data_IF_466675121096
#
_entry.id   IF_466675121096
#
_cell.length_a   1.000
_cell.length_b   1.000
_cell.length_c   1.000
_cell.angle_alpha   90.00
_cell.angle_beta   90.00
_cell.angle_gamma   90.00
#
_symmetry.space_group_name_H-M   'P 1'
#
loop_
_entity.id
_entity.type
_entity.pdbx_description
1 polymer ?
#
# COMPACT_ATOMS: atom_id res chain seq x y z
N UNK A 1 -41.43 -51.39 53.91
CA UNK A 1 -41.73 -50.12 53.08
C UNK A 1 -40.13 -49.50 53.10
N UNK A 2 -39.84 -49.43 51.59
CA UNK A 2 -38.62 -48.75 51.78
C UNK A 2 -38.55 -47.15 50.92
N UNK A 3 -38.21 -46.43 51.29
CA UNK A 3 -38.56 -45.07 50.83
C UNK A 3 -36.81 -44.68 49.44
N UNK A 4 -36.81 -45.02 48.68
CA UNK A 4 -35.78 -45.01 47.97
C UNK A 4 -35.65 -42.94 47.45
N UNK A 5 -34.61 -42.17 48.26
CA UNK A 5 -34.67 -41.13 47.80
C UNK A 5 -33.83 -40.79 46.42
N UNK A 6 -34.43 -39.98 45.11
CA UNK A 6 -33.58 -39.85 43.95
C UNK A 6 -32.70 -38.52 43.99
N UNK A 7 -31.52 -38.53 44.63
CA UNK A 7 -30.99 -36.60 44.54
C UNK A 7 -30.46 -36.55 42.86
N UNK A 8 -31.19 -35.90 42.56
CA UNK A 8 -30.77 -35.23 40.74
C UNK A 8 -29.68 -34.26 40.73
N UNK A 9 -28.73 -34.36 40.77
CA UNK A 9 -27.46 -33.65 40.85
C UNK A 9 -28.24 -32.74 39.66
N UNK A 10 -28.06 -31.33 39.61
CA UNK A 10 -27.88 -30.61 38.54
C UNK A 10 -26.47 -30.19 38.15
N UNK A 11 -26.06 -30.36 37.21
CA UNK A 11 -24.26 -30.20 36.57
C UNK A 11 -24.38 -28.35 35.79
N UNK A 12 -24.84 -27.23 36.42
CA UNK A 12 -24.24 -26.43 35.77
C UNK A 12 -23.37 -26.02 35.08
N UNK A 13 -23.81 -26.07 33.86
CA UNK A 13 -21.95 -25.55 32.93
C UNK A 13 -22.08 -24.27 32.87
N UNK A 14 -21.10 -23.83 33.65
CA UNK A 14 -20.47 -22.62 32.88
C UNK A 14 -20.05 -22.03 31.94
N UNK A 15 -20.66 -21.49 31.14
CA UNK A 15 -20.56 -20.61 29.49
C UNK A 15 -19.46 -19.80 29.89
N UNK A 16 -18.04 -19.80 29.87
CA UNK A 16 -17.14 -18.84 29.61
C UNK A 16 -17.73 -18.35 28.34
N UNK A 17 -17.71 -16.91 28.54
CA UNK A 17 -17.90 -16.09 27.38
C UNK A 17 -16.65 -15.67 26.80
N UNK A 18 -15.76 -16.17 25.42
CA UNK A 18 -14.58 -16.01 24.96
C UNK A 18 -14.45 -14.99 23.98
N UNK A 19 -14.33 -13.57 25.16
CA UNK A 19 -13.93 -12.69 24.39
C UNK A 19 -12.74 -12.78 23.37
N UNK A 20 -13.05 -11.99 22.34
CA UNK A 20 -12.13 -12.16 21.18
C UNK A 20 -10.79 -11.44 21.71
N UNK A 21 -9.71 -11.79 21.56
CA UNK A 21 -8.33 -11.66 22.23
C UNK A 21 -7.91 -10.79 20.47
N UNK A 22 -7.81 -9.41 20.80
CA UNK A 22 -7.19 -8.66 19.54
C UNK A 22 -5.81 -9.50 19.64
N UNK A 23 -5.47 -9.52 18.32
CA UNK A 23 -4.25 -10.09 18.05
C UNK A 23 -3.26 -9.22 18.16
N UNK A 24 -2.59 -8.93 19.28
CA UNK A 24 -1.51 -7.55 19.92
C UNK A 24 -0.49 -8.21 18.68
N UNK A 25 0.26 -7.33 18.21
CA UNK A 25 1.13 -7.12 17.12
C UNK A 25 2.38 -7.99 17.76
N UNK A 26 3.07 -9.09 16.69
CA UNK A 26 4.39 -9.67 17.80
C UNK A 26 5.44 -9.04 17.67
N UNK A 27 6.22 -9.18 18.59
CA UNK A 27 7.69 -8.56 18.83
C UNK A 27 8.39 -8.65 17.25
N UNK A 28 8.17 -9.82 16.52
CA UNK A 28 8.78 -10.06 15.25
C UNK A 28 8.10 -8.52 14.12
N UNK A 29 6.59 -8.57 14.31
CA UNK A 29 5.77 -7.56 13.61
C UNK A 29 6.59 -6.56 13.48
N UNK A 30 6.90 -5.80 14.56
CA UNK A 30 6.75 -4.63 15.55
C UNK A 30 8.29 -4.51 14.92
N UNK A 31 9.36 -5.08 14.98
CA UNK A 31 10.72 -5.05 14.48
C UNK A 31 10.36 -5.02 13.10
N UNK A 32 10.45 -5.77 12.76
CA UNK A 32 9.99 -5.27 11.18
C UNK A 32 9.08 -3.96 10.01
N UNK A 33 8.57 -3.86 11.01
CA UNK A 33 7.74 -2.79 10.56
C UNK A 33 8.35 -1.23 10.72
N UNK A 34 9.36 -1.39 11.96
CA UNK A 34 10.45 -0.35 12.15
C UNK A 34 11.37 -0.49 11.05
N UNK A 35 11.78 -1.49 11.11
CA UNK A 35 13.06 -1.83 9.42
C UNK A 35 12.23 -0.93 8.39
N UNK A 36 11.20 -1.82 8.29
CA UNK A 36 10.48 -1.03 6.88
C UNK A 36 9.93 0.28 6.80
N UNK A 37 9.57 1.15 7.60
CA UNK A 37 9.82 2.42 7.70
C UNK A 37 10.81 2.99 8.13
N UNK A 38 12.35 2.64 8.47
CA UNK A 38 13.25 3.26 7.96
C UNK A 38 13.85 2.97 6.91
N UNK A 39 13.34 1.73 6.14
CA UNK A 39 13.57 2.01 4.91
C UNK A 39 13.17 3.34 3.92
N UNK A 40 11.83 2.85 4.32
CA UNK A 40 11.04 4.09 3.28
C UNK A 40 11.59 5.25 3.54
N UNK A 41 11.45 5.90 4.94
CA UNK A 41 11.69 7.06 5.26
C UNK A 41 13.44 7.51 5.06
N UNK A 42 14.06 6.17 4.58
CA UNK A 42 15.06 6.49 4.22
C UNK A 42 15.69 7.46 2.76
N UNK A 43 14.64 7.24 1.96
CA UNK A 43 14.09 7.16 0.42
C UNK A 43 13.25 8.81 0.54
N UNK A 44 14.00 9.80 0.20
CA UNK A 44 13.48 11.27 -0.33
C UNK A 44 13.60 11.21 -2.15
N UNK A 45 14.26 10.49 -2.70
CA UNK A 45 13.75 10.76 -3.81
C UNK A 45 14.18 9.31 -4.34
N UNK A 46 13.23 9.01 -5.67
CA UNK A 46 13.60 7.45 -6.44
C UNK A 46 13.52 7.45 -8.05
N UNK A 47 14.20 6.65 -8.85
CA UNK A 47 13.74 6.64 -10.40
C UNK A 47 13.81 4.61 -10.49
N UNK A 48 12.73 4.71 -11.56
CA UNK A 48 13.48 2.94 -12.13
C UNK A 48 12.54 3.11 -12.73
N UNK A 49 12.49 1.28 -13.52
CA UNK A 49 11.36 1.20 -14.61
C UNK A 49 10.16 0.26 -13.89
N UNK A 50 9.14 0.23 -14.39
CA UNK A 50 8.05 -0.34 -14.02
C UNK A 50 7.40 -1.35 -15.05
N UNK A 51 6.82 -2.25 -14.22
CA UNK A 51 5.54 -3.08 -14.80
C UNK A 51 4.37 -3.24 -14.27
N UNK A 52 3.22 -2.53 -15.00
CA UNK A 52 2.21 -2.63 -14.32
C UNK A 52 0.90 -3.64 -14.77
N UNK A 53 0.44 -4.09 -14.18
CA UNK A 53 -0.72 -4.86 -14.23
C UNK A 53 -1.81 -4.71 -13.65
N UNK A 54 -3.25 -4.00 -14.86
CA UNK A 54 -4.59 -3.39 -14.70
C UNK A 54 -5.34 -4.23 -13.67
N UNK A 55 -6.24 -3.83 -13.83
CA UNK A 55 -7.53 -4.23 -12.71
C UNK A 55 -8.15 -5.24 -14.23
N UNK A 56 -7.83 -4.93 -15.71
CA UNK A 56 -8.84 -5.33 -16.86
C UNK A 56 -7.51 -6.76 -16.95
N UNK A 57 -6.50 -6.90 -16.58
CA UNK A 57 -5.07 -7.50 -16.75
C UNK A 57 -4.31 -7.36 -18.06
N UNK A 58 -4.39 -5.79 -18.12
CA UNK A 58 -3.88 -5.09 -19.48
C UNK A 58 -2.33 -4.82 -19.01
N UNK A 59 -1.25 -5.26 -19.42
CA UNK A 59 0.49 -4.94 -18.98
C UNK A 59 0.88 -3.85 -19.36
N UNK A 60 1.02 -2.96 -18.74
CA UNK A 60 2.00 -1.99 -19.76
C UNK A 60 3.61 -1.80 -18.57
N UNK A 61 4.32 -0.82 -19.19
CA UNK A 61 5.82 -0.35 -18.97
C UNK A 61 6.12 0.66 -18.80
N UNK A 62 7.01 1.29 -18.33
CA UNK A 62 7.72 2.64 -18.42
C UNK A 62 8.75 2.87 -17.16
N UNK A 63 8.94 4.20 -17.10
CA UNK A 63 9.53 4.43 -16.36
C UNK A 63 8.72 5.29 -15.15
N UNK A 64 9.11 5.87 -13.33
CA UNK A 64 8.76 6.33 -12.51
C UNK A 64 9.85 7.11 -12.07
N UNK A 65 9.75 8.17 -11.41
CA UNK A 65 10.17 8.93 -10.62
C UNK A 65 9.45 9.27 -9.34
N UNK A 66 10.02 9.39 -8.42
CA UNK A 66 9.34 9.66 -7.01
C UNK A 66 9.88 10.71 -6.39
N UNK A 67 9.60 11.47 -5.22
CA UNK A 67 9.85 12.48 -4.50
C UNK A 67 9.03 12.75 -3.59
N UNK A 68 9.56 12.31 -2.32
CA UNK A 68 8.65 12.50 -1.32
C UNK A 68 8.90 14.18 -0.42
N UNK A 69 7.91 14.30 0.33
CA UNK A 69 6.51 13.97 0.21
C UNK A 69 5.75 14.16 -0.51
N UNK A 70 4.68 13.16 -1.28
CA UNK A 70 3.24 13.17 -2.14
C UNK A 70 3.53 13.13 -3.55
N UNK A 71 4.84 13.15 -3.99
CA UNK A 71 4.87 13.29 -5.52
C UNK A 71 5.67 11.65 -5.91
N UNK A 72 4.72 11.47 -7.16
CA UNK A 72 5.18 10.28 -7.74
C UNK A 72 5.14 10.17 -9.46
N UNK A 73 5.67 10.23 -10.48
CA UNK A 73 5.52 10.24 -11.56
C UNK A 73 5.48 8.73 -12.18
N UNK A 74 4.64 8.59 -13.47
CA UNK A 74 4.43 7.35 -13.85
C UNK A 74 4.62 7.93 -15.68
N UNK A 75 5.65 7.62 -16.55
CA UNK A 75 5.51 7.59 -17.46
C UNK A 75 5.47 6.40 -18.80
N UNK A 76 4.32 6.18 -19.45
CA UNK A 76 3.99 4.78 -19.60
C UNK A 76 4.66 4.95 -21.21
N UNK A 77 5.36 3.75 -21.88
CA UNK A 77 6.05 3.30 -22.90
C UNK A 77 4.37 3.09 -24.31
N UNK A 78 4.73 3.67 -25.22
CA UNK A 78 4.22 3.57 -26.19
C UNK A 78 3.36 1.60 -25.98
N UNK A 79 2.08 1.15 -26.20
CA UNK A 79 1.39 2.07 -27.02
C UNK A 79 0.21 2.56 -25.97
N UNK A 80 0.68 2.51 -24.19
CA UNK A 80 -0.20 3.29 -23.98
C UNK A 80 0.09 4.90 -23.41
N UNK A 81 -0.94 5.41 -24.05
CA UNK A 81 -0.74 7.06 -23.78
C UNK A 81 -0.79 7.68 -22.71
N UNK A 82 -0.92 6.81 -21.22
CA UNK A 82 -1.06 7.34 -19.90
C UNK A 82 0.66 8.43 -19.57
N UNK A 83 0.07 9.19 -18.45
CA UNK A 83 1.00 9.62 -17.80
C UNK A 83 0.13 10.29 -16.54
N UNK A 84 1.13 9.71 -15.42
CA UNK A 84 -0.15 9.39 -14.18
C UNK A 84 1.33 10.57 -13.46
N UNK A 85 0.90 11.37 -12.56
CA UNK A 85 1.15 12.20 -12.10
C UNK A 85 0.79 12.51 -10.57
N UNK A 86 1.53 12.56 -9.34
CA UNK A 86 0.97 13.34 -8.14
C UNK A 86 1.50 14.08 -8.12
N UNK A 87 1.45 15.20 -7.27
CA UNK A 87 2.07 16.90 -7.24
C UNK A 87 2.37 16.62 -5.82
N UNK A 88 1.61 15.91 -4.61
CA UNK A 88 1.41 16.42 -3.47
C UNK A 88 0.12 16.45 -2.84
N UNK A 89 -0.67 17.28 -4.17
CA UNK A 89 -2.36 17.25 -3.32
C UNK A 89 -3.22 16.56 -4.04
N UNK A 90 -2.75 15.90 -5.67
CA UNK A 90 -3.99 15.58 -6.28
C UNK A 90 -2.68 14.23 -7.14
N UNK A 91 -3.39 13.51 -7.69
CA UNK A 91 -3.20 12.43 -8.84
C UNK A 91 -3.65 12.84 -10.05
N UNK A 92 -2.88 13.47 -11.05
CA UNK A 92 -3.83 13.33 -12.08
C UNK A 92 -3.56 11.74 -13.23
N UNK A 93 -4.12 11.92 -13.77
CA UNK A 93 -4.21 10.81 -15.31
C UNK A 93 -4.33 11.48 -16.43
N UNK A 94 -3.47 11.64 -17.43
CA UNK A 94 -3.47 12.98 -18.43
C UNK A 94 -3.19 11.68 -19.62
N UNK A 95 -4.32 11.64 -20.48
CA UNK A 95 -4.19 10.82 -21.80
C UNK A 95 -3.73 11.76 -23.00
N UNK A 96 -2.07 11.52 -23.28
CA UNK A 96 -1.51 12.29 -24.53
C UNK A 96 -1.66 12.24 -25.59
N UNK A 97 -2.58 11.35 -25.47
CA UNK A 97 -3.32 11.33 -27.35
C UNK A 97 -4.96 11.69 -27.39
N UNK A 98 -5.50 11.49 -26.08
CA UNK A 98 -7.15 12.51 -26.53
C UNK A 98 -6.84 13.62 -25.84
N UNK A 99 -5.53 14.26 -24.96
CA UNK A 99 -5.69 15.32 -24.54
C UNK A 99 -6.19 15.49 -23.25
N UNK A 100 -6.89 14.15 -22.58
CA UNK A 100 -7.98 14.55 -21.25
C UNK A 100 -6.81 14.56 -19.79
N UNK A 101 -7.31 15.19 -19.16
CA UNK A 101 -6.87 14.93 -17.53
C UNK A 101 -8.13 14.90 -16.40
N UNK A 102 -7.56 14.08 -16.23
CA UNK A 102 -8.90 13.33 -14.72
C UNK A 102 -7.68 13.56 -13.21
N UNK A 103 -8.61 14.41 -12.52
CA UNK A 103 -7.38 14.21 -11.03
C UNK A 103 -8.54 13.74 -10.07
N UNK A 104 -7.70 12.97 -8.97
CA UNK A 104 -8.32 12.39 -7.88
C UNK A 104 -7.32 12.96 -6.79
N UNK A 105 -8.13 13.27 -5.57
CA UNK A 105 -7.76 13.82 -4.11
C UNK A 105 -6.43 12.63 -4.01
N UNK A 106 -4.63 13.04 -3.84
CA UNK A 106 -4.27 12.33 -3.22
C UNK A 106 -4.03 11.29 -1.87
N UNK A 107 -5.06 12.01 -1.41
CA UNK A 107 -5.14 11.39 0.10
C UNK A 107 -6.27 10.24 0.41
N UNK A 108 -7.32 10.69 -0.84
CA UNK A 108 -8.74 9.16 -1.31
C UNK A 108 -7.80 7.97 -1.95
N UNK A 109 -6.43 8.44 -2.14
CA UNK A 109 -5.66 6.90 -2.48
C UNK A 109 -4.76 5.93 -1.37
N UNK A 110 -4.95 4.71 -1.94
CA UNK A 110 -3.91 4.01 -0.84
C UNK A 110 -2.65 4.44 -1.19
N UNK A 111 -1.87 4.39 -2.24
CA UNK A 111 -0.70 5.29 -2.77
C UNK A 111 -0.38 6.45 -1.63
N UNK A 112 -1.29 7.05 -1.30
CA UNK A 112 -0.41 7.81 -0.11
C UNK A 112 -0.19 7.52 1.00
N UNK A 113 -0.02 6.27 1.51
CA UNK A 113 0.38 5.46 2.45
C UNK A 113 2.00 5.26 1.97
N UNK A 114 2.20 5.08 1.06
CA UNK A 114 3.77 4.76 0.39
C UNK A 114 4.08 6.64 0.44
N UNK A 115 3.78 7.14 0.09
CA UNK A 115 4.38 8.95 -0.22
C UNK A 115 4.13 9.83 1.09
N UNK A 116 3.85 9.78 2.23
CA UNK A 116 3.71 10.22 3.58
C UNK A 116 4.51 10.58 3.43
N UNK A 117 5.28 12.26 3.78
CA UNK A 117 6.71 12.61 4.16
C UNK A 117 7.35 11.90 6.10
N UNK A 118 6.43 11.31 6.25
CA UNK A 118 6.97 10.12 7.61
C UNK A 118 5.79 9.05 7.58
N UNK A 119 6.34 7.46 7.19
CA UNK A 119 5.71 6.68 7.38
C UNK A 119 6.35 5.51 9.03
N UNK A 120 5.26 5.64 9.43
CA UNK A 120 5.23 4.75 10.90
C UNK A 120 4.16 4.00 10.69
N UNK A 121 4.59 2.02 10.23
CA UNK A 121 3.48 1.39 9.88
C UNK A 121 2.98 0.64 11.22
N UNK A 122 4.21 1.09 11.91
CA UNK A 122 4.08 0.49 13.67
C UNK A 122 2.99 0.99 14.12
N UNK A 123 3.01 2.62 14.59
CA UNK A 123 2.37 3.19 15.32
C UNK A 123 1.33 3.83 14.65
N UNK A 124 0.94 4.33 13.53
CA UNK A 124 -0.11 4.35 12.74
C UNK A 124 -1.50 3.61 12.57
N UNK A 125 -1.45 2.25 13.15
CA UNK A 125 -2.69 1.41 13.04
C UNK A 125 -2.93 0.94 11.92
N UNK A 126 -2.24 1.50 10.71
CA UNK A 126 -2.21 1.36 9.34
C UNK A 126 -2.33 0.00 8.93
N UNK A 127 -1.86 -1.05 9.86
CA UNK A 127 -1.21 -2.73 8.89
C UNK A 127 -2.33 -3.30 9.27
N UNK A 128 -3.00 -4.06 8.57
CA UNK A 128 -4.03 -5.28 8.19
C UNK A 128 -3.18 -6.51 8.62
N UNK A 129 -2.38 -6.33 7.96
CA UNK A 129 -1.90 -7.79 7.85
C UNK A 129 -0.12 -7.91 7.53
N UNK A 130 0.56 -8.42 7.67
CA UNK A 130 2.20 -8.80 7.76
C UNK A 130 2.29 -10.15 7.35
N UNK A 131 2.71 -10.78 6.02
CA UNK A 131 3.38 -12.08 5.53
C UNK A 131 4.88 -12.16 5.12
N UNK A 132 5.00 -13.33 5.88
CA UNK A 132 6.51 -13.67 5.38
C UNK A 132 6.71 -15.16 4.28
N UNK A 133 7.45 -14.71 3.57
CA UNK A 133 8.09 -16.09 2.79
C UNK A 133 9.22 -15.76 2.83
N UNK A 134 10.45 -17.26 2.67
CA UNK A 134 11.65 -17.20 2.21
C UNK A 134 12.47 -15.83 1.37
N UNK A 135 12.99 -15.23 1.93
CA UNK A 135 13.48 -14.36 0.74
C UNK A 135 12.44 -12.72 0.69
N UNK A 136 11.09 -12.98 1.01
CA UNK A 136 9.88 -12.06 0.71
C UNK A 136 9.28 -11.27 1.77
N UNK A 137 8.80 -10.32 2.05
CA UNK A 137 7.59 -9.58 3.44
C UNK A 137 6.93 -9.02 2.59
N UNK A 138 5.53 -9.09 2.78
CA UNK A 138 4.30 -8.35 2.15
C UNK A 138 3.74 -7.53 3.36
N UNK A 139 3.40 -6.56 3.39
CA UNK A 139 3.28 -5.33 4.62
C UNK A 139 1.50 -4.84 3.77
N UNK A 140 0.26 -5.22 4.05
CA UNK A 140 -0.87 -5.00 3.72
C UNK A 140 -1.30 -3.59 5.15
N UNK A 141 -1.43 -2.21 3.96
CA UNK A 141 -2.04 -1.33 4.86
C UNK A 141 -3.24 -0.85 4.17
N UNK A 142 -4.22 -0.16 5.14
CA UNK A 142 -4.85 0.74 4.99
C UNK A 142 -4.68 2.09 5.47
N UNK A 143 -5.74 3.22 5.25
CA UNK A 143 -5.28 4.05 5.90
C UNK A 143 -6.64 4.46 7.00
N UNK A 144 -6.27 4.12 8.23
CA UNK A 144 -7.52 3.75 9.53
C UNK A 144 -8.15 5.08 9.40
N UNK A 145 -8.36 6.42 9.19
CA UNK A 145 -9.12 7.12 9.10
C UNK A 145 -10.33 7.04 7.99
N UNK A 146 -9.78 6.60 6.61
CA UNK A 146 -10.42 6.21 5.65
C UNK A 146 -10.73 5.07 5.45
N UNK A 147 -10.95 3.86 5.97
CA UNK A 147 -10.53 2.46 5.00
C UNK A 147 -11.52 1.71 4.28
N UNK A 148 -12.28 2.41 3.86
CA UNK A 148 -13.28 2.43 2.69
C UNK A 148 -12.17 2.53 1.09
N UNK A 149 -11.62 3.67 1.28
CA UNK A 149 -10.37 4.00 0.36
C UNK A 149 -9.91 2.56 -0.73
N UNK A 150 -9.74 1.81 -0.08
CA UNK A 150 -9.16 0.65 -0.15
C UNK A 150 -7.79 0.08 0.40
N UNK A 151 -6.73 -0.89 0.26
CA UNK A 151 -5.33 -1.08 0.67
C UNK A 151 -3.97 -1.23 -0.23
N UNK A 152 -3.25 -1.02 0.22
CA UNK A 152 -2.11 -1.10 -0.74
C UNK A 152 -1.43 -2.07 -0.17
N UNK A 153 -0.96 -3.21 -0.44
CA UNK A 153 0.23 -4.18 0.08
C UNK A 153 1.64 -3.92 -0.93
N UNK A 154 2.31 -3.77 0.31
CA UNK A 154 3.98 -4.13 -0.26
C UNK A 154 4.71 -4.52 -0.25
N UNK A 155 5.30 -5.26 -1.00
CA UNK A 155 6.09 -6.28 -1.30
C UNK A 155 7.47 -5.98 -1.01
N UNK A 156 8.49 -6.60 -0.35
CA UNK A 156 9.89 -6.50 -0.17
C UNK A 156 10.55 -7.50 -0.43
N UNK A 157 11.76 -7.51 -0.99
CA UNK A 157 13.19 -8.02 -0.77
C UNK A 157 13.53 -8.10 0.94
N UNK A 158 13.77 -9.30 1.24
CA UNK A 158 13.95 -9.18 2.72
C UNK A 158 15.73 -8.98 3.05
N UNK A 159 16.68 -9.76 1.79
CA UNK A 159 17.46 -9.16 1.87
C UNK A 159 18.78 -8.97 0.72
N UNK A 160 19.00 -7.94 0.59
CA UNK A 160 18.80 -6.94 1.20
C UNK A 160 17.37 -6.15 0.91
N UNK A 161 16.72 -5.85 2.07
CA UNK A 161 15.41 -5.11 2.34
C UNK A 161 15.09 -3.83 1.28
N UNK A 162 14.48 -4.25 0.66
CA UNK A 162 14.16 -3.79 -1.27
C UNK A 162 13.01 -3.52 -1.24
N UNK A 163 12.21 -2.41 -1.44
CA UNK A 163 10.74 -2.48 -2.06
C UNK A 163 10.65 -2.97 -3.53
N UNK A 164 9.75 -4.23 -3.88
CA UNK A 164 10.15 -4.51 -5.28
C UNK A 164 8.75 -4.52 -5.85
N UNK A 165 7.41 -4.40 -5.65
CA UNK A 165 6.61 -4.08 -5.76
C UNK A 165 5.26 -3.46 -4.78
N UNK A 166 4.17 -3.34 -5.75
CA UNK A 166 3.19 -2.60 -4.62
C UNK A 166 1.80 -3.04 -4.71
N UNK A 167 0.69 -3.85 -4.61
CA UNK A 167 -0.75 -3.95 -4.93
C UNK A 167 -1.40 -2.74 -4.56
N UNK A 168 -2.48 -2.30 -5.13
CA UNK A 168 -3.47 -0.90 -4.79
C UNK A 168 -4.99 -2.09 -5.10
N UNK A 169 -5.81 -2.18 -3.97
CA UNK A 169 -6.94 -2.27 -4.41
C UNK A 169 -7.65 -0.87 -4.31
N UNK A 170 -8.49 -0.40 -4.86
CA UNK A 170 -8.98 0.75 -4.66
C UNK A 170 -10.23 0.63 -4.20
N UNK A 171 -11.04 1.98 -3.75
CA UNK A 171 -12.46 1.68 -3.07
C UNK A 171 -13.36 0.95 -4.19
N UNK A 172 -13.24 0.75 -5.07
CA UNK A 172 -14.10 -0.38 -6.01
C UNK A 172 -13.92 -1.51 -5.92
N UNK A 173 -13.00 -2.33 -5.50
CA UNK A 173 -12.00 -3.20 -5.32
C UNK A 173 -11.28 -3.59 -6.39
N UNK A 174 -11.16 -2.62 -7.40
CA UNK A 174 -10.23 -2.98 -8.59
C UNK A 174 -8.36 -3.21 -8.02
N UNK A 175 -8.25 -4.32 -8.67
CA UNK A 175 -6.93 -4.44 -8.18
C UNK A 175 -5.58 -3.85 -9.02
N UNK A 176 -4.60 -3.15 -9.18
CA UNK A 176 -3.57 -2.37 -9.51
C UNK A 176 -2.25 -3.12 -9.28
N UNK A 177 -1.32 -3.80 -9.81
CA UNK A 177 0.04 -4.57 -9.24
C UNK A 177 1.08 -3.81 -10.10
N UNK A 178 2.01 -3.03 -9.46
CA UNK A 178 3.13 -2.78 -9.73
C UNK A 178 4.53 -2.96 -9.54
N UNK A 179 5.11 -4.10 -10.34
CA UNK A 179 6.57 -4.24 -10.31
C UNK A 179 7.53 -3.50 -10.32
N UNK A 180 8.70 -2.75 -9.71
CA UNK A 180 9.52 -2.49 -9.77
C UNK A 180 10.97 -2.62 -10.14
N UNK A 181 12.08 -2.69 -11.13
CA UNK A 181 12.96 -2.57 -11.26
C UNK A 181 14.04 -1.54 -11.29
N UNK A 182 15.73 -1.87 -11.84
CA UNK A 182 16.28 -0.80 -11.82
C UNK A 182 16.39 0.38 -11.02
N UNK A 183 15.70 0.56 -9.87
CA UNK A 183 15.81 1.35 -8.83
C UNK A 183 17.44 2.35 -8.41
N UNK A 184 16.67 3.43 -8.59
CA UNK A 184 17.93 4.23 -7.70
C UNK A 184 17.64 5.28 -6.66
N UNK A 185 18.07 5.04 -5.67
CA UNK A 185 17.06 6.19 -5.10
C UNK A 185 18.52 7.10 -4.50
N UNK A 186 17.54 8.46 -4.12
CA UNK A 186 18.08 9.35 -3.33
C UNK A 186 18.77 10.10 -4.77
N UNK A 187 18.26 9.92 -5.70
CA UNK A 187 19.11 10.60 -6.59
C UNK A 187 18.62 12.10 -7.49
N UNK A 188 19.11 13.25 -7.89
CA UNK A 188 19.25 14.40 -8.25
C UNK A 188 17.77 14.58 -9.09
N UNK A 189 16.44 14.34 -9.00
CA UNK A 189 15.24 14.90 -9.61
C UNK A 189 14.96 16.10 -10.15
N UNK A 190 14.54 16.73 -11.43
CA UNK A 190 14.22 17.75 -12.11
C UNK A 190 12.33 17.74 -11.32
N UNK A 191 12.46 19.40 -10.67
CA UNK A 191 11.72 19.27 -9.80
C UNK A 191 9.89 19.76 -10.58
N UNK A 192 10.72 19.61 -11.71
CA UNK A 192 9.48 19.82 -13.07
C UNK A 192 8.53 18.73 -13.48
N UNK A 193 9.26 17.65 -12.97
CA UNK A 193 8.89 16.27 -13.30
C UNK A 193 7.36 16.23 -12.93
N UNK A 194 7.49 16.30 -11.47
CA UNK A 194 5.66 16.63 -10.88
C UNK A 194 4.67 17.41 -10.97
N UNK A 195 5.07 17.76 -12.51
CA UNK A 195 4.06 18.84 -12.29
C UNK A 195 3.13 17.85 -13.96
N UNK A 196 2.05 18.24 -14.44
CA UNK A 196 1.10 18.21 -15.65
C UNK A 196 0.58 19.66 -16.10
N UNK A 197 1.21 20.12 -17.19
CA UNK A 197 0.80 21.09 -18.06
C UNK A 197 -0.42 21.06 -18.28
N UNK A 198 -1.37 21.33 -17.79
CA UNK A 198 -2.92 21.42 -18.92
C UNK A 198 -3.10 21.73 -20.25
N UNK A 199 -3.63 21.16 -20.91
CA UNK A 199 -3.68 21.07 -22.35
C UNK A 199 -4.12 22.54 -22.32
N UNK A 200 -3.37 23.42 -23.44
CA UNK A 200 -4.19 24.70 -24.19
C UNK A 200 -5.73 24.00 -24.57
N UNK A 201 -6.53 24.87 -23.90
CA UNK A 201 -7.75 24.55 -24.66
C UNK A 201 -7.71 25.60 -26.16
#
# INVERSE_FOLDING_TARGET
>A
MTRRIFLAGALAALLVPAFPVAAQMSGEDARDLTRISNYLNGITTMEGNFVQVGHDGELSEGQFYLRRPGRIRFEYKPPNPALVVADGTWVGVYDTRLKTLDRIPLGSTPLEILLKKRVDLKNEHAVQKIERAPGLMRVTAIDPDEPDQGSITMVFADNPLELRQWIVVDKQGLTTTVALSEMRSNVDLDPNLFFIEEPKR
#
